data_IF_755297079647
#
_entry.id   IF_755297079647
#
_cell.length_a   1.000
_cell.length_b   1.000
_cell.length_c   1.000
_cell.angle_alpha   90.00
_cell.angle_beta   90.00
_cell.angle_gamma   90.00
#
_symmetry.space_group_name_H-M   'P 1'
#
loop_
_entity.id
_entity.type
_entity.pdbx_description
1 polymer ?
#
# COMPACT_ATOMS: atom_id res chain seq x y z
N UNK A 1 -2.58 -10.04 -3.88
CA UNK A 1 -1.08 -9.66 -4.71
C UNK A 1 -0.86 -10.47 -5.77
N UNK A 2 -0.10 -11.44 -5.68
CA UNK A 2 -0.03 -12.80 -6.52
C UNK A 2 -1.13 -13.06 -7.53
N UNK A 3 -2.46 -13.11 -7.13
CA UNK A 3 -3.21 -13.15 -8.38
C UNK A 3 -3.33 -12.18 -9.67
N UNK A 4 -3.30 -10.29 -8.93
CA UNK A 4 -2.87 -9.38 -9.91
C UNK A 4 -1.49 -9.37 -10.50
N UNK A 5 -0.79 -9.83 -9.91
CA UNK A 5 0.49 -10.19 -10.29
C UNK A 5 0.95 -11.07 -11.82
N UNK A 6 -0.21 -12.26 -12.11
CA UNK A 6 -0.29 -12.91 -13.12
C UNK A 6 -1.23 -12.51 -13.75
N UNK A 7 -1.94 -11.73 -13.52
CA UNK A 7 -3.13 -10.85 -14.36
C UNK A 7 -2.38 -10.04 -15.08
N UNK A 8 -1.45 -9.12 -14.80
CA UNK A 8 -0.55 -8.16 -15.56
C UNK A 8 0.18 -9.16 -16.72
N UNK A 9 0.86 -9.96 -16.02
CA UNK A 9 2.03 -11.06 -16.94
C UNK A 9 1.28 -11.47 -17.66
N UNK A 10 -0.05 -12.14 -17.84
CA UNK A 10 -0.48 -12.70 -18.46
C UNK A 10 -1.83 -12.05 -19.83
N UNK A 11 -2.56 -11.05 -19.09
CA UNK A 11 -3.61 -10.50 -19.52
C UNK A 11 -3.44 -8.79 -19.90
N UNK A 12 -2.51 -8.60 -19.34
CA UNK A 12 -2.28 -7.01 -19.61
C UNK A 12 -2.44 -6.01 -18.41
N UNK A 13 -2.72 -4.89 -18.66
CA UNK A 13 -3.54 -3.87 -17.85
C UNK A 13 -4.65 -3.92 -16.95
N UNK A 14 -5.83 -3.91 -18.66
CA UNK A 14 -7.02 -4.09 -18.97
C UNK A 14 -7.95 -4.65 -18.01
N UNK A 15 -7.45 -5.75 -17.71
CA UNK A 15 -8.38 -6.68 -17.20
C UNK A 15 -8.15 -6.92 -15.53
N UNK A 16 -6.97 -6.64 -14.91
CA UNK A 16 -7.38 -5.87 -13.73
C UNK A 16 -8.17 -4.89 -13.24
N UNK A 17 -7.86 -3.79 -13.95
CA UNK A 17 -8.65 -2.72 -13.72
C UNK A 17 -10.28 -2.75 -14.15
N UNK A 18 -10.85 -3.89 -14.56
CA UNK A 18 -12.34 -3.77 -15.19
C UNK A 18 -13.18 -3.60 -13.32
N UNK A 19 -14.26 -2.87 -13.43
CA UNK A 19 -14.73 -3.57 -11.91
C UNK A 19 -15.23 -4.79 -11.87
N UNK A 20 -15.50 -4.86 -10.45
CA UNK A 20 -15.97 -6.36 -10.30
C UNK A 20 -14.81 -7.56 -9.95
N UNK A 21 -13.59 -7.30 -10.48
CA UNK A 21 -12.44 -7.98 -10.93
C UNK A 21 -12.13 -8.31 -9.06
N UNK A 22 -12.04 -7.65 -8.83
CA UNK A 22 -11.35 -7.83 -7.11
C UNK A 22 -12.54 -8.70 -6.53
N UNK A 23 -13.80 -8.36 -6.53
CA UNK A 23 -15.19 -9.13 -5.91
C UNK A 23 -15.29 -10.33 -6.41
N UNK A 24 -14.82 -10.35 -7.83
CA UNK A 24 -15.45 -11.74 -8.51
C UNK A 24 -14.08 -13.00 -8.06
N UNK A 25 -12.73 -12.21 -7.75
CA UNK A 25 -11.67 -13.10 -7.33
C UNK A 25 -12.11 -13.12 -5.58
N UNK A 26 -12.35 -12.62 -5.05
CA UNK A 26 -12.28 -12.87 -3.33
C UNK A 26 -13.88 -13.74 -3.28
N UNK A 27 -14.86 -13.73 -3.79
CA UNK A 27 -15.72 -14.82 -3.76
C UNK A 27 -15.81 -16.24 -4.32
N UNK A 28 -14.71 -16.02 -5.34
CA UNK A 28 -14.37 -17.49 -5.48
C UNK A 28 -14.06 -18.57 -5.10
N UNK A 29 -14.22 -19.73 -5.04
CA UNK A 29 -14.18 -20.87 -4.03
C UNK A 29 -12.99 -21.39 -4.38
N UNK A 30 -12.20 -21.58 -5.49
CA UNK A 30 -10.87 -22.40 -5.22
C UNK A 30 -9.95 -21.36 -5.61
N UNK A 31 -9.95 -19.84 -6.18
CA UNK A 31 -8.67 -19.34 -7.21
C UNK A 31 -7.95 -19.07 -5.51
N UNK A 32 -9.09 -17.90 -4.56
CA UNK A 32 -7.84 -17.21 -3.46
C UNK A 32 -7.36 -18.51 -2.61
N UNK A 33 -7.58 -19.80 -2.33
CA UNK A 33 -7.12 -20.81 -1.73
C UNK A 33 -5.69 -20.91 -2.41
N UNK A 34 -5.67 -21.57 -4.23
CA UNK A 34 -4.98 -21.44 -4.78
C UNK A 34 -3.81 -20.52 -4.85
N UNK A 35 -3.60 -19.20 -4.64
CA UNK A 35 -2.73 -18.31 -4.92
C UNK A 35 -2.28 -17.95 -3.66
N UNK A 36 -3.26 -18.53 -2.20
CA UNK A 36 -3.25 -18.47 -0.63
C UNK A 36 -1.70 -19.79 -0.99
N UNK A 37 -1.88 -21.20 -1.20
CA UNK A 37 -0.64 -22.00 -1.29
C UNK A 37 0.25 -21.56 -1.86
N UNK A 38 0.61 -20.90 -3.42
CA UNK A 38 1.64 -20.21 -3.94
C UNK A 38 2.34 -19.64 -3.21
N UNK A 39 1.58 -18.43 -2.62
CA UNK A 39 1.90 -17.58 -1.62
C UNK A 39 3.19 -17.99 -0.33
N UNK A 40 2.14 -18.94 -0.04
CA UNK A 40 2.81 -19.63 1.12
C UNK A 40 4.02 -20.49 0.91
N UNK A 41 4.22 -20.87 -0.24
CA UNK A 41 4.97 -21.73 -0.75
C UNK A 41 6.29 -21.09 -1.00
N UNK A 42 6.48 -19.80 -1.58
CA UNK A 42 7.15 -18.77 -1.77
C UNK A 42 7.64 -18.07 -0.51
N UNK A 43 6.74 -18.08 0.57
CA UNK A 43 7.63 -17.33 1.71
C UNK A 43 8.16 -18.63 2.43
N UNK A 44 7.96 -19.78 2.38
CA UNK A 44 8.38 -20.60 3.16
C UNK A 44 9.90 -21.12 2.38
N UNK A 45 10.10 -20.89 1.20
CA UNK A 45 11.03 -20.87 0.24
C UNK A 45 12.17 -19.84 0.75
N UNK A 46 11.59 -18.48 1.06
CA UNK A 46 12.34 -17.72 1.40
C UNK A 46 12.66 -17.66 2.88
N UNK A 47 11.96 -18.09 3.69
CA UNK A 47 12.30 -18.34 5.00
C UNK A 47 13.34 -19.71 5.43
N UNK A 48 13.26 -20.53 4.22
CA UNK A 48 14.07 -21.88 4.43
C UNK A 48 15.88 -21.77 4.57
N UNK A 49 15.81 -20.84 3.23
CA UNK A 49 17.12 -20.33 3.10
C UNK A 49 17.89 -19.22 4.24
N UNK A 50 16.82 -18.89 5.16
CA UNK A 50 17.38 -18.18 6.41
C UNK A 50 17.20 -16.43 6.18
N UNK A 51 17.87 -16.08 7.31
CA UNK A 51 17.84 -14.49 7.54
C UNK A 51 18.76 -14.21 6.78
N UNK A 52 19.87 -14.72 6.88
CA UNK A 52 21.18 -14.00 6.03
C UNK A 52 20.80 -13.76 4.10
N UNK A 53 20.55 -15.17 3.93
CA UNK A 53 20.92 -15.56 2.23
C UNK A 53 19.04 -15.45 1.98
N UNK A 54 18.76 -15.33 2.73
CA UNK A 54 16.82 -15.24 2.36
C UNK A 54 16.51 -13.76 2.78
N UNK A 55 15.66 -13.85 3.90
CA UNK A 55 14.86 -12.42 3.87
C UNK A 55 16.05 -11.06 3.80
N UNK A 56 16.95 -10.89 4.25
CA UNK A 56 17.66 -9.86 4.07
C UNK A 56 18.24 -9.78 2.56
N UNK A 57 18.64 -10.88 2.13
CA UNK A 57 18.88 -10.33 0.54
C UNK A 57 18.27 -9.86 -0.61
N UNK A 58 17.02 -10.07 -0.41
CA UNK A 58 15.73 -10.27 -1.17
C UNK A 58 15.24 -9.05 -0.60
N UNK A 59 14.79 -8.56 0.77
CA UNK A 59 14.59 -6.77 0.65
C UNK A 59 15.57 -5.93 0.68
N UNK A 60 16.84 -6.06 0.83
CA UNK A 60 18.12 -5.25 0.22
C UNK A 60 17.98 -4.65 -1.32
N UNK A 61 17.57 -5.52 -2.04
CA UNK A 61 16.88 -5.40 -3.83
C UNK A 61 15.23 -5.10 -4.01
N UNK A 62 14.43 -5.50 -3.08
CA UNK A 62 13.49 -5.26 -3.58
C UNK A 62 12.81 -4.02 -2.76
N UNK A 63 13.49 -3.92 -1.72
CA UNK A 63 12.67 -2.20 -1.25
C UNK A 63 13.51 -1.00 -1.57
N UNK A 64 14.22 -0.76 -2.33
CA UNK A 64 14.79 0.46 -3.05
C UNK A 64 13.85 0.50 -4.14
N UNK A 65 13.80 -0.86 -4.79
CA UNK A 65 12.78 -1.20 -6.01
C UNK A 65 11.67 -0.41 -5.77
N UNK A 66 10.89 -1.02 -5.01
CA UNK A 66 9.79 -0.72 -4.53
C UNK A 66 9.58 0.34 -4.13
N UNK A 67 10.58 1.25 -3.52
CA UNK A 67 10.40 3.04 -3.21
C UNK A 67 10.00 3.77 -4.42
N UNK A 68 11.37 3.36 -4.87
CA UNK A 68 11.39 3.66 -6.62
C UNK A 68 10.10 3.46 -7.27
N UNK A 69 9.62 2.71 -7.47
CA UNK A 69 7.92 2.26 -7.90
C UNK A 69 7.39 3.65 -7.32
N UNK A 70 6.65 3.48 -6.25
CA UNK A 70 5.79 4.16 -5.27
C UNK A 70 6.26 5.47 -5.65
N UNK A 71 7.50 6.20 -5.72
CA UNK A 71 7.34 7.73 -5.92
C UNK A 71 7.37 7.43 -7.57
N UNK A 72 7.53 6.73 -8.59
CA UNK A 72 6.78 6.65 -10.29
C UNK A 72 5.72 7.37 -10.05
N UNK A 73 4.93 6.31 -9.48
CA UNK A 73 3.43 5.98 -9.49
C UNK A 73 2.95 7.29 -8.54
N UNK A 74 3.64 7.94 -7.71
CA UNK A 74 3.31 8.92 -6.86
C UNK A 74 2.98 10.22 -8.04
N UNK A 75 4.22 10.23 -8.95
CA UNK A 75 4.00 11.26 -9.25
C UNK A 75 3.15 11.10 -10.81
N UNK A 76 2.78 9.99 -10.91
CA UNK A 76 1.85 9.74 -11.99
C UNK A 76 0.86 10.02 -11.82
N UNK A 77 0.42 9.86 -10.41
CA UNK A 77 -0.82 9.71 -9.80
C UNK A 77 -1.70 11.35 -9.70
N UNK A 78 -0.30 12.47 -9.59
CA UNK A 78 -0.78 13.97 -9.49
C UNK A 78 -1.10 14.27 -10.88
N UNK A 79 -0.37 13.71 -11.76
CA UNK A 79 -1.24 14.23 -13.04
C UNK A 79 -2.26 13.72 -13.75
N UNK A 80 -2.69 12.64 -13.05
CA UNK A 80 -3.90 12.41 -13.30
C UNK A 80 -5.17 13.09 -13.65
N UNK A 81 -5.91 13.05 -14.76
CA UNK A 81 -7.56 13.75 -14.72
C UNK A 81 -8.36 12.80 -15.48
N UNK A 82 -9.67 12.91 -14.87
CA UNK A 82 -10.44 12.07 -14.98
C UNK A 82 -11.91 13.12 -15.21
N UNK A 83 -12.86 13.10 -16.21
CA UNK A 83 -14.02 13.65 -16.52
C UNK A 83 -15.23 12.75 -16.14
N UNK A 84 -15.86 12.76 -14.85
CA UNK A 84 -17.12 12.15 -14.23
C UNK A 84 -18.24 12.33 -15.30
N UNK A 85 -19.26 11.39 -15.39
CA UNK A 85 -20.67 11.80 -16.22
C UNK A 85 -21.32 12.44 -15.82
N UNK A 86 -20.82 13.81 -14.61
CA UNK A 86 -21.76 14.95 -14.47
C UNK A 86 -20.78 15.53 -15.67
N UNK A 87 -20.02 15.90 -16.06
CA UNK A 87 -18.89 16.59 -16.59
C UNK A 87 -18.25 17.37 -16.00
N UNK A 88 -18.16 16.72 -14.66
CA UNK A 88 -16.85 17.67 -13.59
C UNK A 88 -15.42 16.64 -13.62
N UNK A 89 -14.39 17.78 -13.53
CA UNK A 89 -13.07 17.00 -14.38
C UNK A 89 -12.30 16.94 -12.60
N UNK A 90 -11.89 15.92 -12.69
CA UNK A 90 -11.16 15.46 -11.04
C UNK A 90 -9.94 15.30 -11.30
N UNK A 91 -9.11 15.59 -10.58
CA UNK A 91 -7.83 15.77 -10.85
C UNK A 91 -6.90 15.67 -9.88
N UNK A 92 -5.92 14.44 -10.22
CA UNK A 92 -4.71 14.07 -9.21
C UNK A 92 -4.38 15.76 -8.19
N UNK A 93 -4.60 16.62 -8.50
CA UNK A 93 -3.73 17.80 -7.49
C UNK A 93 -5.16 18.10 -6.31
N UNK A 94 -6.08 17.93 -7.02
CA UNK A 94 -6.92 17.92 -6.25
C UNK A 94 -6.93 16.55 -4.86
N UNK A 95 -6.84 15.75 -5.54
CA UNK A 95 -6.96 15.05 -4.53
C UNK A 95 -5.88 15.23 -3.54
N UNK A 96 -4.02 15.54 -3.89
CA UNK A 96 -3.15 15.42 -3.04
C UNK A 96 -3.69 16.89 -2.49
N UNK A 97 -4.75 18.15 -2.78
CA UNK A 97 -4.82 18.97 -1.78
C UNK A 97 -5.69 18.42 -0.58
N UNK A 98 -6.92 17.18 -0.78
CA UNK A 98 -7.48 16.84 0.64
C UNK A 98 -6.17 16.01 1.25
N UNK A 99 -5.39 14.82 0.96
CA UNK A 99 -4.33 14.95 1.36
C UNK A 99 -3.86 15.52 2.31
N UNK A 100 -3.44 16.29 1.82
CA UNK A 100 -2.72 17.39 2.26
C UNK A 100 -3.19 18.82 3.58
N UNK A 101 -4.20 19.08 3.26
CA UNK A 101 -5.14 20.11 4.26
C UNK A 101 -6.08 19.28 5.06
N UNK A 102 -5.68 19.54 6.50
CA UNK A 102 -6.57 19.04 6.85
C UNK A 102 -7.75 19.45 7.54
N UNK A 103 -8.92 18.53 7.28
CA UNK A 103 -10.31 19.30 7.14
C UNK A 103 -10.44 19.01 8.87
N UNK A 104 -11.22 20.50 9.36
CA UNK A 104 -10.88 20.15 10.99
C UNK A 104 -12.46 20.70 11.79
N UNK A 105 -13.21 21.10 10.25
CA UNK A 105 -14.44 21.79 10.32
C UNK A 105 -15.41 20.31 11.23
N UNK A 106 -15.92 20.52 12.50
CA UNK A 106 -17.16 19.67 12.95
C UNK A 106 -15.65 18.71 14.01
N UNK A 107 -14.66 19.41 14.32
CA UNK A 107 -13.21 18.27 14.87
C UNK A 107 -13.90 18.63 16.62
N UNK A 108 -14.71 17.85 17.09
CA UNK A 108 -14.70 17.77 18.54
C UNK A 108 -13.26 17.07 19.59
N UNK A 109 -13.91 17.27 21.03
CA UNK A 109 -12.39 16.57 21.52
C UNK A 109 -12.27 15.10 21.16
N UNK A 110 -13.66 14.12 21.50
CA UNK A 110 -14.04 12.82 21.28
C UNK A 110 -13.52 12.52 20.42
N UNK A 111 -13.70 12.95 18.78
CA UNK A 111 -12.77 12.85 17.44
C UNK A 111 -12.06 12.81 16.97
N UNK A 112 -11.52 13.92 17.79
CA UNK A 112 -9.54 14.02 17.93
C UNK A 112 -9.56 12.69 18.54
N UNK A 113 -9.70 12.54 19.74
CA UNK A 113 -9.34 10.96 20.54
C UNK A 113 -9.48 10.01 19.63
N UNK A 114 -10.78 9.95 19.44
CA UNK A 114 -10.57 8.78 18.21
C UNK A 114 -9.91 8.50 17.37
N UNK A 115 -9.76 9.60 16.35
CA UNK A 115 -8.31 9.57 15.61
C UNK A 115 -7.10 9.85 16.29
N UNK A 116 -6.75 10.04 16.97
CA UNK A 116 -5.41 9.92 17.86
C UNK A 116 -5.33 8.33 18.46
N UNK A 117 -6.26 7.55 18.32
CA UNK A 117 -6.05 6.06 18.99
C UNK A 117 -6.31 5.07 17.67
N UNK A 118 -7.17 5.99 16.29
CA UNK A 118 -7.01 4.73 14.77
C UNK A 118 -5.10 5.07 14.96
N UNK A 119 -4.64 6.54 14.83
CA UNK A 119 -3.34 6.43 14.52
C UNK A 119 -2.28 5.53 15.22
N UNK A 120 -2.53 6.06 16.66
CA UNK A 120 -1.78 5.07 17.41
C UNK A 120 -1.68 3.43 16.82
N UNK A 121 -2.98 3.14 17.00
CA UNK A 121 -3.31 1.44 16.11
C UNK A 121 -2.46 1.45 15.21
N UNK A 122 -2.37 2.23 14.08
CA UNK A 122 -1.92 1.96 12.84
C UNK A 122 -0.96 1.73 12.74
N UNK A 123 -0.01 2.74 13.90
CA UNK A 123 1.66 2.94 13.80
C UNK A 123 2.10 1.90 14.32
N UNK A 124 1.01 0.89 15.76
CA UNK A 124 1.79 -0.03 16.30
C UNK A 124 1.60 -1.63 15.43
N UNK A 125 0.81 -1.08 14.40
CA UNK A 125 0.89 -2.25 13.44
C UNK A 125 1.43 -2.48 12.29
N UNK A 126 1.62 -0.89 11.87
CA UNK A 126 3.32 -0.65 10.87
C UNK A 126 4.47 -1.18 11.44
N UNK A 127 4.83 -0.65 12.70
CA UNK A 127 5.87 -0.87 13.25
C UNK A 127 5.47 -2.86 13.93
N UNK A 128 5.49 -3.08 13.96
CA UNK A 128 4.80 -4.61 14.21
C UNK A 128 4.98 -4.98 16.30
N UNK A 129 5.00 -3.77 16.60
CA UNK A 129 4.87 -4.06 18.00
C UNK A 129 3.78 -4.92 18.63
N UNK A 130 4.34 -5.15 19.82
CA UNK A 130 3.44 -6.25 20.28
C UNK A 130 2.77 -7.25 19.87
N UNK A 131 3.37 -8.09 18.68
CA UNK A 131 3.28 -8.99 17.87
C UNK A 131 4.29 -10.17 17.89
N UNK A 132 4.89 -9.69 18.83
CA UNK A 132 6.28 -10.88 19.02
C UNK A 132 7.43 -10.84 17.50
N UNK A 133 7.22 -10.12 16.65
CA UNK A 133 7.96 -9.98 15.71
C UNK A 133 9.47 -8.80 16.14
N UNK A 134 9.11 -7.99 16.56
CA UNK A 134 9.97 -7.01 17.52
C UNK A 134 11.17 -7.89 18.38
N UNK A 135 10.71 -9.12 18.86
CA UNK A 135 11.45 -10.06 19.75
C UNK A 135 11.69 -10.66 18.78
N UNK A 136 11.51 -11.03 17.77
CA UNK A 136 11.93 -12.18 16.91
C UNK A 136 13.56 -11.65 16.56
N UNK A 137 12.90 -10.42 15.64
CA UNK A 137 14.30 -9.82 14.90
C UNK A 137 15.36 -9.28 16.57
N UNK A 138 15.02 -8.87 17.61
CA UNK A 138 15.94 -8.72 18.19
C UNK A 138 16.83 -9.61 18.70
N UNK A 139 16.44 -11.18 18.18
CA UNK A 139 17.02 -12.16 18.57
C UNK A 139 18.61 -12.47 17.59
N UNK A 140 18.41 -11.67 16.83
CA UNK A 140 19.43 -11.81 15.50
C UNK A 140 20.02 -10.67 15.99
N UNK A 141 19.78 -9.47 16.22
CA UNK A 141 20.95 -8.32 16.36
C UNK A 141 22.04 -9.05 17.29
N UNK A 142 23.39 -8.48 16.61
CA UNK A 142 24.62 -8.79 17.20
C UNK A 142 24.87 -7.88 18.13
N UNK A 143 26.11 -7.82 18.83
CA UNK A 143 26.13 -7.01 19.89
C UNK A 143 26.82 -5.72 19.84
N UNK A 144 27.21 -5.85 18.40
CA UNK A 144 28.12 -3.99 18.04
C UNK A 144 26.90 -3.23 17.21
N UNK A 145 25.94 -3.65 17.07
CA UNK A 145 24.88 -3.01 16.81
C UNK A 145 24.01 -1.41 17.77
N UNK A 146 24.06 -0.47 16.75
CA UNK A 146 23.83 0.62 17.87
C UNK A 146 21.90 0.28 17.51
N UNK A 147 21.29 0.06 18.38
CA UNK A 147 19.83 0.11 18.16
C UNK A 147 18.80 1.41 18.09
N UNK A 148 19.74 1.75 19.67
CA UNK A 148 18.71 3.72 18.84
C UNK A 148 18.48 4.19 17.62
N UNK A 149 19.70 3.90 17.29
CA UNK A 149 20.47 4.55 15.65
C UNK A 149 19.52 3.75 14.68
N UNK A 150 19.24 2.39 15.21
CA UNK A 150 18.34 1.20 13.95
C UNK A 150 16.96 2.05 14.02
N UNK A 151 16.51 2.23 15.33
CA UNK A 151 15.30 2.46 15.96
C UNK A 151 14.85 3.88 14.87
N UNK A 152 15.29 5.19 15.08
CA UNK A 152 15.48 5.91 14.69
C UNK A 152 15.39 6.07 12.63
N UNK A 153 16.16 4.88 12.17
CA UNK A 153 16.47 5.05 10.93
C UNK A 153 15.11 4.23 10.59
N UNK A 154 13.99 3.26 10.91
CA UNK A 154 13.00 2.16 10.81
C UNK A 154 12.12 3.76 10.59
N UNK A 155 11.82 4.14 12.18
CA UNK A 155 11.38 5.37 12.32
C UNK A 155 10.87 6.56 11.07
N UNK A 156 12.37 6.85 10.81
CA UNK A 156 12.00 7.81 9.23
C UNK A 156 11.71 7.45 7.88
N UNK A 157 12.10 5.75 7.97
CA UNK A 157 11.88 5.30 6.69
C UNK A 157 9.97 4.72 6.91
N UNK A 158 9.47 4.57 8.03
CA UNK A 158 8.65 4.14 7.86
C UNK A 158 7.32 5.25 7.85
N UNK A 159 7.61 5.98 8.32
CA UNK A 159 6.64 7.74 8.25
C UNK A 159 7.25 8.01 7.00
N UNK A 160 7.91 8.02 6.20
CA UNK A 160 8.17 8.41 4.81
C UNK A 160 7.63 7.47 3.92
N UNK A 161 7.50 6.24 4.25
CA UNK A 161 7.24 5.44 2.52
C UNK A 161 5.74 5.69 3.41
N UNK A 162 4.83 5.76 4.11
CA UNK A 162 3.44 5.61 4.79
C UNK A 162 3.37 6.98 4.07
N UNK A 163 3.48 8.16 4.18
CA UNK A 163 3.15 9.34 3.41
C UNK A 163 3.52 9.47 2.01
N UNK A 164 4.92 8.95 1.10
CA UNK A 164 4.92 8.50 -0.17
C UNK A 164 3.79 7.80 -0.51
N UNK A 165 3.02 6.67 0.56
CA UNK A 165 2.25 5.49 -0.07
C UNK A 165 0.97 6.22 -0.36
N UNK A 166 0.04 7.03 0.93
CA UNK A 166 -0.53 7.38 0.78
C UNK A 166 -1.12 8.56 -0.47
N UNK A 167 0.55 9.72 -1.05
CA UNK A 167 0.41 10.68 -1.91
C UNK A 167 0.46 9.82 -3.25
N UNK A 168 0.95 8.41 -3.20
CA UNK A 168 0.32 7.46 -4.48
C UNK A 168 -1.58 7.27 -4.72
N UNK A 169 -1.70 6.80 -3.63
CA UNK A 169 -3.43 6.21 -3.30
C UNK A 169 -4.58 7.54 -3.31
N UNK A 170 -4.17 8.34 -2.23
CA UNK A 170 -5.22 8.94 -1.88
C UNK A 170 -5.53 9.70 -3.19
N UNK A 171 -4.15 10.95 -4.12
CA UNK A 171 -5.03 11.51 -5.35
C UNK A 171 -5.74 10.68 -6.85
N UNK A 172 -5.26 9.03 -6.63
CA UNK A 172 -5.49 8.08 -7.29
C UNK A 172 -7.45 8.02 -7.20
N UNK A 173 -7.29 7.71 -5.60
CA UNK A 173 -8.86 6.96 -5.30
C UNK A 173 -9.73 8.29 -5.93
N UNK A 174 -9.04 9.27 -5.52
CA UNK A 174 -10.19 10.76 -5.66
C UNK A 174 -10.21 10.85 -7.29
N UNK A 175 -9.30 10.26 -8.12
CA UNK A 175 -9.90 10.66 -9.46
C UNK A 175 -10.86 9.69 -9.63
N UNK A 176 -10.47 8.55 -9.61
CA UNK A 176 -10.98 7.20 -9.93
C UNK A 176 -12.86 7.16 -9.60
N UNK A 177 -12.37 7.26 -7.97
CA UNK A 177 -13.52 6.53 -7.22
C UNK A 177 -14.41 7.68 -6.65
N UNK A 178 -13.71 9.07 -6.90
CA UNK A 178 -14.39 10.59 -5.68
C UNK A 178 -13.66 10.06 -4.45
N UNK A 179 -14.79 11.07 -2.83
CA UNK A 179 -14.55 11.00 -2.03
C UNK A 179 -15.32 10.05 -1.39
N UNK A 180 -16.21 9.06 -2.03
CA UNK A 180 -17.56 7.90 -1.24
C UNK A 180 -16.19 7.24 -1.31
N UNK A 181 -15.33 6.96 -2.69
CA UNK A 181 -14.49 5.97 -2.74
C UNK A 181 -13.12 5.78 -1.43
N UNK A 182 -13.20 6.80 -0.48
CA UNK A 182 -11.83 6.86 0.29
C UNK A 182 -12.35 6.15 1.72
N UNK A 183 -13.46 5.17 1.94
CA UNK A 183 -14.29 4.44 2.71
C UNK A 183 -13.75 2.66 2.59
N UNK A 184 -13.86 2.98 1.58
CA UNK A 184 -13.32 1.38 1.09
C UNK A 184 -12.31 0.21 1.81
N UNK A 185 -11.40 1.17 2.40
CA UNK A 185 -10.72 0.26 3.46
C UNK A 185 -9.57 -0.09 2.70
N UNK A 186 -8.87 -1.52 3.52
CA UNK A 186 -8.13 -1.96 2.48
C UNK A 186 -8.40 -2.45 0.95
N UNK A 187 -9.25 -2.65 0.31
CA UNK A 187 -9.89 -3.12 -0.99
C UNK A 187 -9.56 -1.96 -1.93
N UNK A 188 -9.56 -0.64 -1.33
CA UNK A 188 -9.03 0.41 -1.89
C UNK A 188 -7.87 0.60 -3.27
N UNK A 189 -6.84 -0.56 -2.46
CA UNK A 189 -5.65 -0.36 -3.15
C UNK A 189 -6.13 -1.38 -4.67
N UNK A 190 -6.58 -1.95 -4.10
CA UNK A 190 -6.99 -3.08 -5.55
C UNK A 190 -8.13 -2.66 -6.54
N UNK A 191 -8.83 -1.38 -6.06
CA UNK A 191 -9.59 -0.93 -7.21
C UNK A 191 -9.21 -0.09 -7.68
N UNK A 192 -8.29 0.98 -6.92
CA UNK A 192 -7.42 2.29 -7.55
C UNK A 192 -6.93 2.33 -8.76
N UNK A 193 -5.44 1.45 -7.86
CA UNK A 193 -4.19 0.99 -8.49
C UNK A 193 -4.00 0.52 -9.63
N UNK A 194 -5.01 -0.69 -10.42
CA UNK A 194 -5.29 -1.14 -11.40
C UNK A 194 -5.93 -0.16 -12.08
N UNK A 195 -6.51 0.84 -11.76
CA UNK A 195 -7.11 1.83 -12.81
C UNK A 195 -5.95 2.88 -12.83
N UNK A 196 -5.20 2.83 -12.47
CA UNK A 196 -4.01 3.96 -12.63
C UNK A 196 -2.81 3.64 -13.50
N UNK A 197 -3.33 1.89 -13.63
CA UNK A 197 -1.76 1.21 -14.26
C UNK A 197 -2.46 0.92 -15.79
N UNK A 198 -3.68 0.89 -15.36
CA UNK A 198 -4.41 0.74 -17.26
C UNK A 198 -4.05 2.01 -17.62
N UNK A 199 -4.29 3.35 -17.16
CA UNK A 199 -4.45 4.37 -17.54
C UNK A 199 -2.58 4.64 -18.45
N UNK A 200 -1.87 4.25 -17.14
CA UNK A 200 -0.56 4.61 -17.69
C UNK A 200 -0.39 4.10 -19.30
N UNK A 201 -0.67 2.43 -19.55
CA UNK A 201 -0.91 1.68 -20.78
C UNK A 201 -0.99 2.39 -21.67
N UNK A 202 -2.46 3.47 -21.84
CA UNK A 202 -3.01 4.30 -22.77
C UNK A 202 -2.27 5.35 -22.79
N UNK A 203 -1.11 5.81 -22.90
CA UNK A 203 -0.11 6.71 -23.23
C UNK A 203 0.66 6.37 -23.60
#
# INVERSE_FOLDING_TARGET
IVKYLTAYVVSGTEAPAQDGYFTSFITSTAAPIVFMFIFLALTAWVVYLGVEKGIEKYSRILMPILLILIIGIAIFSLTLSYETEDGTVRTGLHGLAIYLIPNVEGLTVKRFLEILLDAMSQLFFSLSVSMGIMITYGSYVKDDVNLSKSINQIEIFDTGVAFLSGLMIIPAVFVFLGTDGMTSGPSLTFLSLPKVFASMGAA
#
